data_IF_246961983760
#
_entry.id   IF_246961983760
#
_cell.length_a   1.000
_cell.length_b   1.000
_cell.length_c   1.000
_cell.angle_alpha   90.00
_cell.angle_beta   90.00
_cell.angle_gamma   90.00
#
_symmetry.space_group_name_H-M   'P 1'
#
loop_
_entity.id
_entity.type
_entity.pdbx_description
1 polymer ?
#
# COMPACT_ATOMS: atom_id res chain seq x y z
N UNK A 1 -15.84 25.15 -41.23
CA UNK A 1 -15.82 24.20 -40.38
C UNK A 1 -15.19 22.95 -39.95
N UNK A 2 -13.72 23.56 -40.71
CA UNK A 2 -12.59 22.66 -39.99
C UNK A 2 -12.01 22.83 -38.90
N UNK A 3 -11.80 24.33 -38.33
CA UNK A 3 -11.31 25.04 -37.14
C UNK A 3 -11.90 23.79 -35.34
N UNK A 4 -12.65 23.09 -35.39
CA UNK A 4 -13.74 23.04 -34.29
C UNK A 4 -13.76 21.27 -34.30
N UNK A 5 -12.79 20.59 -35.31
CA UNK A 5 -12.68 19.19 -34.99
C UNK A 5 -11.51 18.95 -34.25
N UNK A 6 -10.28 19.91 -34.32
CA UNK A 6 -9.52 20.30 -33.40
C UNK A 6 -8.97 20.15 -31.98
N UNK A 7 -9.93 21.01 -31.49
CA UNK A 7 -10.46 21.36 -30.08
C UNK A 7 -11.25 20.23 -29.35
N UNK A 8 -11.75 19.22 -30.06
CA UNK A 8 -12.07 18.31 -29.15
C UNK A 8 -11.35 17.20 -29.29
N UNK A 9 -10.09 16.85 -29.63
CA UNK A 9 -9.05 15.91 -29.31
C UNK A 9 -8.50 15.66 -28.33
N UNK A 10 -8.06 17.38 -27.47
CA UNK A 10 -7.18 17.61 -26.83
C UNK A 10 -7.81 16.66 -25.29
N UNK A 11 -9.17 16.87 -25.11
CA UNK A 11 -9.39 15.98 -23.08
C UNK A 11 -9.45 14.85 -23.91
N UNK A 12 -9.10 13.50 -24.81
CA UNK A 12 -8.95 12.32 -25.13
C UNK A 12 -7.69 11.94 -24.82
N UNK A 13 -6.29 13.24 -25.12
CA UNK A 13 -4.98 12.89 -24.60
C UNK A 13 -4.52 12.62 -23.19
N UNK A 14 -5.16 13.43 -22.53
CA UNK A 14 -5.06 13.42 -20.88
C UNK A 14 -5.75 11.98 -20.47
N UNK A 15 -6.92 11.81 -20.88
CA UNK A 15 -7.51 11.03 -20.40
C UNK A 15 -6.57 9.25 -20.69
N UNK A 16 -6.04 9.36 -21.41
CA UNK A 16 -4.90 8.12 -21.97
C UNK A 16 -3.90 8.02 -21.19
N UNK A 17 -3.37 8.99 -20.40
CA UNK A 17 -2.42 8.69 -19.13
C UNK A 17 -2.69 8.28 -18.21
N UNK A 18 -3.46 8.49 -17.69
CA UNK A 18 -4.42 8.19 -16.70
C UNK A 18 -5.02 6.87 -16.49
N UNK A 19 -5.19 6.41 -17.56
CA UNK A 19 -5.73 4.97 -17.65
C UNK A 19 -4.80 3.87 -17.85
N UNK A 20 -3.90 4.53 -18.33
CA UNK A 20 -2.25 3.84 -18.57
C UNK A 20 -1.84 3.80 -17.05
N UNK A 21 -2.37 4.77 -16.27
CA UNK A 21 -1.60 4.42 -14.66
C UNK A 21 -2.81 3.51 -13.96
N UNK A 22 -3.42 3.85 -14.25
CA UNK A 22 -4.33 2.59 -13.33
C UNK A 22 -4.37 1.10 -13.86
N UNK A 23 -4.21 0.72 -15.16
CA UNK A 23 -3.88 -0.68 -15.66
C UNK A 23 -2.55 -1.19 -15.48
N UNK A 24 -1.58 -0.28 -14.67
CA UNK A 24 -0.13 -0.30 -14.31
C UNK A 24 0.01 -0.73 -13.17
N UNK A 25 -0.61 0.08 -12.17
CA UNK A 25 -1.12 -0.04 -10.87
C UNK A 25 -1.49 -0.95 -10.74
N UNK A 26 -2.51 -1.84 -10.84
CA UNK A 26 -3.63 -2.92 -11.18
C UNK A 26 -2.74 -4.19 -11.36
N UNK A 27 -1.66 -4.06 -12.74
CA UNK A 27 -1.45 -4.88 -12.81
C UNK A 27 -0.13 -5.15 -11.93
N UNK A 28 0.66 -3.93 -11.27
CA UNK A 28 1.61 -4.23 -10.40
C UNK A 28 1.20 -5.03 -8.89
N UNK A 29 0.01 -4.43 -8.74
CA UNK A 29 -0.46 -5.21 -7.35
C UNK A 29 -0.81 -6.75 -7.64
N UNK A 30 -1.49 -7.64 -9.00
CA UNK A 30 -2.28 -8.72 -9.32
C UNK A 30 -0.66 -9.42 -9.13
N UNK A 31 -0.20 -8.24 -9.69
CA UNK A 31 1.66 -9.36 -9.93
C UNK A 31 2.57 -9.78 -8.40
N UNK A 32 2.31 -8.80 -7.30
CA UNK A 32 2.29 -8.54 -6.03
C UNK A 32 1.48 -9.84 -5.70
N UNK A 33 0.14 -9.86 -5.75
CA UNK A 33 -0.89 -10.85 -5.34
C UNK A 33 -0.41 -12.24 -5.28
N UNK A 34 -0.62 -12.25 -6.85
CA UNK A 34 -0.46 -13.93 -7.55
C UNK A 34 1.38 -14.73 -7.01
N UNK A 35 2.19 -13.80 -5.95
CA UNK A 35 3.18 -14.48 -5.40
C UNK A 35 2.98 -14.71 -4.07
N UNK A 36 1.61 -14.67 -3.81
CA UNK A 36 1.44 -15.18 -2.15
C UNK A 36 1.15 -16.58 -2.14
N UNK A 37 2.01 -17.14 -1.08
CA UNK A 37 2.05 -18.46 -0.40
C UNK A 37 1.59 -18.68 1.29
N UNK A 38 0.71 -19.14 1.08
CA UNK A 38 0.09 -19.21 2.68
C UNK A 38 1.15 -19.80 3.33
N UNK A 39 1.01 -18.80 4.73
CA UNK A 39 1.45 -19.16 5.82
C UNK A 39 2.07 -21.00 6.35
N UNK A 40 0.44 -21.24 6.59
CA UNK A 40 0.34 -22.65 7.01
C UNK A 40 0.78 -23.72 5.75
N UNK A 41 1.29 -23.57 4.69
CA UNK A 41 1.62 -24.93 3.65
C UNK A 41 2.95 -24.27 4.05
N UNK A 42 3.44 -22.76 4.19
CA UNK A 42 5.46 -22.79 4.33
C UNK A 42 5.58 -23.16 5.42
N UNK A 43 4.90 -23.19 6.78
CA UNK A 43 5.29 -24.03 7.89
C UNK A 43 5.66 -25.52 8.17
N UNK A 44 5.01 -25.78 6.88
CA UNK A 44 4.50 -27.26 6.73
C UNK A 44 5.55 -27.56 6.46
N UNK A 45 6.85 -26.61 5.64
CA UNK A 45 7.89 -27.51 4.81
C UNK A 45 9.37 -27.80 5.79
N UNK A 46 9.50 -28.65 5.83
CA UNK A 46 10.57 -28.95 6.43
C UNK A 46 11.86 -28.03 6.19
N UNK A 47 11.89 -27.83 4.85
CA UNK A 47 13.39 -26.72 4.34
C UNK A 47 13.16 -25.53 4.47
N UNK A 48 12.04 -25.07 5.15
CA UNK A 48 12.31 -23.22 5.46
C UNK A 48 13.27 -22.78 6.33
N UNK A 49 13.62 -21.71 5.94
CA UNK A 49 15.06 -20.87 6.62
C UNK A 49 14.07 -21.01 8.18
N UNK A 50 15.22 -21.29 8.52
CA UNK A 50 14.70 -20.99 10.35
C UNK A 50 14.29 -19.94 10.88
N UNK A 51 14.96 -18.86 10.62
CA UNK A 51 14.53 -17.42 11.05
C UNK A 51 13.32 -17.09 9.88
N UNK A 52 13.01 -17.70 8.79
CA UNK A 52 11.93 -17.07 8.33
C UNK A 52 10.56 -17.46 9.25
N UNK A 53 10.47 -18.93 8.92
CA UNK A 53 9.71 -19.85 10.17
C UNK A 53 9.02 -19.31 11.34
N UNK A 54 10.70 -18.76 12.24
CA UNK A 54 10.21 -17.85 13.50
C UNK A 54 9.07 -16.74 13.25
N UNK A 55 9.58 -16.03 12.30
CA UNK A 55 8.62 -14.72 11.86
C UNK A 55 7.61 -15.28 11.64
N UNK A 56 6.78 -15.95 10.64
CA UNK A 56 5.58 -16.78 10.55
C UNK A 56 5.22 -17.03 11.18
N UNK A 57 5.44 -17.62 12.41
CA UNK A 57 5.16 -17.89 13.55
C UNK A 57 4.37 -17.14 14.12
N UNK A 58 5.35 -15.91 14.62
CA UNK A 58 4.86 -14.64 15.32
C UNK A 58 3.98 -14.01 14.71
N UNK A 59 3.85 -14.06 13.56
CA UNK A 59 2.50 -13.31 12.18
C UNK A 59 1.66 -14.47 12.49
N UNK A 60 1.62 -15.32 13.09
CA UNK A 60 0.31 -15.95 13.33
C UNK A 60 -0.30 -15.70 15.00
N UNK A 61 0.95 -15.73 15.32
CA UNK A 61 0.52 -15.94 17.14
C UNK A 61 -0.14 -13.80 16.78
N UNK A 62 0.54 -13.29 16.65
CA UNK A 62 0.34 -11.79 16.69
C UNK A 62 -1.57 -11.67 15.89
N UNK A 63 -1.82 -12.53 15.01
CA UNK A 63 -3.32 -12.35 13.85
C UNK A 63 -4.42 -13.14 15.12
N UNK A 64 -3.57 -14.53 16.22
CA UNK A 64 -4.88 -14.97 16.58
C UNK A 64 -4.82 -13.87 18.31
N UNK A 65 -3.91 -13.27 18.27
CA UNK A 65 -4.06 -11.77 19.63
C UNK A 65 -4.94 -11.11 19.55
N UNK A 66 -4.98 -10.92 17.92
CA UNK A 66 -6.06 -9.54 17.43
C UNK A 66 -7.10 -10.12 17.95
N UNK A 67 -7.61 -11.13 17.35
CA UNK A 67 -8.92 -11.62 17.26
C UNK A 67 -8.92 -12.21 18.65
N UNK A 68 -8.29 -12.55 19.91
CA UNK A 68 -8.51 -13.30 20.94
C UNK A 68 -8.61 -12.05 22.02
N UNK A 69 -7.96 -11.11 21.88
CA UNK A 69 -7.78 -10.47 22.88
C UNK A 69 -8.05 -8.62 22.48
N UNK A 70 -7.60 -8.38 21.42
CA UNK A 70 -8.24 -7.16 20.88
C UNK A 70 -9.27 -7.16 20.39
N UNK A 71 -10.02 -8.14 20.15
CA UNK A 71 -11.69 -8.46 19.61
C UNK A 71 -11.64 -7.58 18.30
N UNK A 72 -10.90 -7.93 17.24
CA UNK A 72 -10.37 -7.24 16.10
C UNK A 72 -11.51 -8.70 15.32
N UNK A 73 -11.77 -8.31 13.73
CA UNK A 73 -12.72 -9.04 12.99
C UNK A 73 -11.84 -10.38 12.81
N UNK A 74 -12.02 -12.03 12.46
CA UNK A 74 -11.18 -13.01 12.09
C UNK A 74 -10.96 -12.41 10.63
N UNK A 75 -10.49 -12.33 9.83
CA UNK A 75 -10.03 -11.62 8.25
C UNK A 75 -8.75 -12.82 8.16
N UNK A 76 -8.76 -13.23 6.74
CA UNK A 76 -7.69 -13.64 6.11
C UNK A 76 -6.58 -13.01 5.56
N UNK A 77 -6.67 -11.93 6.18
CA UNK A 77 -5.22 -10.61 5.82
C UNK A 77 -4.55 -11.20 6.63
N UNK A 78 -2.98 -11.09 5.93
CA UNK A 78 -1.95 -11.74 6.76
C UNK A 78 -1.61 -13.03 6.89
N UNK A 79 -2.61 -13.88 6.10
CA UNK A 79 -2.31 -15.06 6.21
C UNK A 79 -1.58 -15.88 5.03
N UNK A 80 -1.25 -15.00 4.48
CA UNK A 80 -0.40 -15.04 2.95
C UNK A 80 1.14 -14.07 3.32
N UNK A 81 2.38 -15.13 2.97
CA UNK A 81 3.39 -14.17 2.77
C UNK A 81 3.92 -13.96 1.29
N UNK A 82 4.53 -12.88 0.75
CA UNK A 82 5.62 -12.60 -0.60
C UNK A 82 6.93 -12.19 0.14
N UNK A 83 7.41 -12.96 -0.77
CA UNK A 83 8.78 -12.93 -0.93
C UNK A 83 8.77 -11.61 -2.19
N UNK A 84 9.32 -10.56 -1.77
CA UNK A 84 9.97 -9.43 -3.08
C UNK A 84 11.45 -9.45 -3.33
N UNK A 85 11.80 -9.23 -4.90
CA UNK A 85 12.60 -8.90 -5.24
C UNK A 85 13.37 -7.84 -5.02
N UNK A 86 12.77 -6.87 -4.01
CA UNK A 86 13.47 -5.79 -3.50
C UNK A 86 12.68 -4.74 -2.04
N UNK A 87 13.64 -4.40 -1.33
CA UNK A 87 13.36 -4.04 0.37
C UNK A 87 11.71 -2.89 0.65
N UNK A 88 11.08 -2.84 -0.45
CA UNK A 88 9.76 -2.14 -0.27
C UNK A 88 8.79 -2.50 -1.37
N UNK A 89 7.42 -2.33 -1.15
CA UNK A 89 6.56 -3.10 -2.28
C UNK A 89 6.28 -1.95 -3.19
N UNK A 90 6.08 -1.04 -2.39
CA UNK A 90 5.59 0.14 -4.08
C UNK A 90 6.88 1.27 -3.46
N UNK A 91 6.77 2.61 -4.80
CA UNK A 91 7.25 3.76 -4.50
C UNK A 91 6.45 4.74 -4.24
N UNK A 92 6.06 5.82 -3.07
CA UNK A 92 5.42 7.06 -3.54
C UNK A 92 6.06 8.37 -3.80
N UNK A 93 5.07 8.58 -5.36
CA UNK A 93 5.70 10.02 -5.73
C UNK A 93 5.01 10.92 -4.90
N UNK A 94 6.06 12.03 -4.61
CA UNK A 94 5.22 13.29 -4.13
C UNK A 94 5.67 14.60 -4.60
N UNK A 95 4.77 15.61 -4.96
CA UNK A 95 5.24 16.67 -5.78
C UNK A 95 5.06 17.95 -5.49
N UNK A 96 5.45 19.08 -5.75
CA UNK A 96 4.97 20.00 -4.66
C UNK A 96 5.69 21.61 -5.86
N UNK A 97 5.34 22.68 -5.62
CA UNK A 97 5.56 23.57 -7.05
C UNK A 97 7.05 24.22 -6.10
N UNK A 98 7.51 24.81 -6.77
CA UNK A 98 8.69 25.40 -5.87
C UNK A 98 8.48 26.55 -4.84
N UNK A 99 9.52 26.65 -3.93
CA UNK A 99 8.84 27.24 -2.42
C UNK A 99 7.26 26.73 -1.72
N UNK A 100 6.98 25.77 -2.03
CA UNK A 100 5.70 25.83 -1.50
C UNK A 100 5.99 24.27 -0.80
N UNK A 101 5.07 24.03 0.73
CA UNK A 101 4.71 22.95 1.19
C UNK A 101 3.80 21.99 1.18
N UNK A 102 3.04 22.83 0.29
CA UNK A 102 1.37 22.20 -0.63
C UNK A 102 1.53 21.50 -0.88
N UNK A 103 1.81 20.10 -1.30
CA UNK A 103 1.85 18.83 -1.84
C UNK A 103 0.01 18.77 -3.47
N UNK A 104 1.27 18.33 -4.25
CA UNK A 104 0.17 18.42 -5.18
C UNK A 104 -0.45 16.89 -4.84
N UNK A 105 -1.77 17.30 -5.74
CA UNK A 105 -3.00 16.55 -5.04
C UNK A 105 -3.67 15.40 -6.67
N UNK A 106 -3.72 14.34 -6.15
CA UNK A 106 -4.07 13.88 -7.21
C UNK A 106 -4.86 12.99 -6.86
N UNK A 107 -6.30 13.33 -7.93
CA UNK A 107 -7.71 12.79 -8.07
C UNK A 107 -8.10 11.78 -8.75
N UNK A 108 -8.49 10.51 -8.03
CA UNK A 108 -9.11 9.05 -8.90
C UNK A 108 -10.61 9.77 -8.57
N UNK A 109 -11.21 8.44 -9.53
CA UNK A 109 -12.77 8.23 -9.36
C UNK A 109 -13.16 7.56 -8.44
N UNK A 110 -12.68 6.57 -8.18
CA UNK A 110 -12.78 5.55 -7.13
C UNK A 110 -12.52 5.96 -5.63
N UNK A 111 -11.50 6.23 -5.63
CA UNK A 111 -10.34 5.98 -4.44
C UNK A 111 -10.35 7.64 -3.71
N UNK A 112 -10.83 9.03 -4.64
CA UNK A 112 -10.58 10.26 -3.93
C UNK A 112 -9.33 10.98 -4.67
N UNK A 113 -9.55 11.72 -3.53
CA UNK A 113 -7.66 12.61 -3.71
C UNK A 113 -6.97 11.72 -3.07
N UNK A 114 -5.36 11.79 -2.94
CA UNK A 114 -4.25 11.60 -2.74
C UNK A 114 -3.25 12.78 -3.03
N UNK A 115 -2.57 12.95 -2.01
CA UNK A 115 -1.49 13.66 -1.85
C UNK A 115 0.02 13.18 -2.14
N UNK A 116 -0.10 11.83 -2.92
CA UNK A 116 0.81 10.96 -3.44
C UNK A 116 0.44 10.32 -4.47
N UNK A 117 1.23 9.49 -5.26
CA UNK A 117 0.91 8.78 -6.36
C UNK A 117 1.80 7.67 -6.21
N UNK A 118 1.31 6.18 -6.20
CA UNK A 118 2.00 4.72 -6.07
C UNK A 118 2.33 4.36 -6.98
N UNK A 119 3.85 3.97 -7.17
CA UNK A 119 4.64 3.10 -8.43
C UNK A 119 5.13 1.94 -7.91
N UNK A 120 4.63 0.87 -8.85
CA UNK A 120 5.16 -0.62 -8.63
C UNK A 120 6.37 -0.70 -10.07
N UNK A 121 6.42 0.03 -10.99
CA UNK A 121 7.23 0.10 -12.12
C UNK A 121 8.02 1.50 -11.77
N UNK A 122 9.40 1.43 -11.98
CA UNK A 122 10.44 2.57 -11.25
C UNK A 122 10.48 3.24 -12.91
N UNK A 123 10.76 2.95 -14.09
CA UNK A 123 10.48 3.05 -15.22
C UNK A 123 9.48 4.27 -15.42
N UNK A 124 8.11 4.01 -14.91
CA UNK A 124 7.28 4.34 -15.74
C UNK A 124 7.14 5.62 -14.41
N UNK A 125 7.74 5.25 -12.77
CA UNK A 125 7.56 6.90 -11.97
C UNK A 125 9.06 7.28 -12.24
N UNK A 126 9.79 7.20 -12.90
CA UNK A 126 11.34 8.12 -13.55
C UNK A 126 10.49 9.13 -14.90
N UNK A 127 10.29 8.18 -15.59
CA UNK A 127 9.48 9.14 -16.75
C UNK A 127 8.34 10.06 -16.39
N UNK A 128 7.91 10.06 -15.39
CA UNK A 128 6.29 10.66 -14.66
C UNK A 128 6.97 11.90 -13.44
N UNK A 129 8.09 11.92 -13.23
CA UNK A 129 9.07 12.04 -12.63
C UNK A 129 10.05 13.41 -13.75
N UNK A 130 10.28 13.05 -14.54
CA UNK A 130 10.56 14.11 -15.31
C UNK A 130 9.70 14.89 -15.99
N UNK A 131 8.19 14.21 -16.23
CA UNK A 131 7.76 15.25 -16.83
C UNK A 131 7.36 16.30 -15.70
N UNK A 132 6.87 15.99 -14.67
CA UNK A 132 6.60 17.28 -13.11
C UNK A 132 7.69 18.14 -12.91
N UNK A 133 9.20 17.49 -13.33
CA UNK A 133 10.08 18.26 -13.30
C UNK A 133 10.01 19.48 -14.46
N UNK A 134 10.01 19.05 -16.02
CA UNK A 134 9.36 19.98 -16.90
C UNK A 134 8.27 21.10 -16.66
N UNK A 135 7.47 20.62 -15.50
CA UNK A 135 6.63 21.78 -15.02
C UNK A 135 6.84 22.19 -13.92
N UNK A 136 7.96 22.26 -13.64
CA UNK A 136 9.11 23.52 -12.43
C UNK A 136 8.27 22.57 -11.10
N UNK A 137 8.12 21.69 -10.82
CA UNK A 137 7.74 20.69 -9.53
C UNK A 137 8.86 20.15 -8.68
N UNK A 138 9.11 20.58 -7.81
CA UNK A 138 9.98 19.51 -6.80
C UNK A 138 9.12 17.97 -6.65
N UNK A 139 10.15 16.72 -6.88
CA UNK A 139 9.62 15.93 -6.52
C UNK A 139 10.69 15.07 -5.36
N UNK A 140 9.67 14.13 -4.50
CA UNK A 140 10.54 13.41 -3.54
C UNK A 140 9.94 11.87 -3.74
N UNK A 141 10.51 11.09 -3.85
CA UNK A 141 9.90 9.33 -4.31
C UNK A 141 10.08 8.78 -2.39
N UNK A 142 9.15 7.86 -1.85
CA UNK A 142 9.30 7.61 -0.52
C UNK A 142 9.62 6.23 -0.79
N UNK A 143 9.59 4.98 -0.33
CA UNK A 143 9.29 3.94 -0.70
C UNK A 143 8.76 3.55 0.90
N UNK A 144 7.59 2.00 0.09
CA UNK A 144 6.23 1.85 0.78
C UNK A 144 7.18 0.91 0.93
N UNK A 145 7.02 0.15 2.10
CA UNK A 145 7.42 -1.50 3.12
C UNK A 145 6.02 -1.99 3.01
N UNK A 146 4.95 -1.27 3.50
CA UNK A 146 3.76 -2.07 3.64
C UNK A 146 2.59 -1.00 3.53
N UNK A 147 1.76 -1.46 2.65
CA UNK A 147 0.68 -0.93 2.24
C UNK A 147 -0.96 -2.09 2.79
N UNK A 148 -1.81 -1.22 2.74
CA UNK A 148 -3.29 -2.22 3.15
C UNK A 148 -4.25 -1.52 2.04
N UNK A 149 -4.65 -2.92 1.47
CA UNK A 149 -5.99 -2.87 0.16
C UNK A 149 -7.56 -2.34 1.52
N UNK A 150 -7.36 -1.47 2.75
CA UNK A 150 -8.64 -1.45 3.72
C UNK A 150 -9.53 -2.58 2.95
N UNK A 151 -9.29 -4.27 2.99
CA UNK A 151 -10.51 -5.07 3.04
C UNK A 151 -10.62 -5.14 1.66
N UNK A 152 -10.25 -4.49 0.83
CA UNK A 152 -10.35 -5.07 -0.88
C UNK A 152 -10.20 -6.38 -1.25
N UNK A 153 -8.87 -6.64 -0.96
CA UNK A 153 -8.18 -8.05 -1.26
C UNK A 153 -7.42 -8.28 0.26
N UNK A 154 -7.07 -9.71 0.24
CA UNK A 154 -6.45 -10.03 1.18
C UNK A 154 -4.82 -10.28 1.88
N UNK A 155 -4.81 -8.89 2.51
CA UNK A 155 -3.31 -8.30 2.03
C UNK A 155 -2.19 -9.20 2.52
N UNK A 156 -0.97 -9.56 2.35
CA UNK A 156 -0.54 -10.59 2.62
C UNK A 156 1.10 -9.91 3.58
N UNK A 157 1.63 -10.85 3.87
CA UNK A 157 2.88 -10.73 4.84
C UNK A 157 4.24 -10.39 3.98
N UNK A 158 4.94 -9.23 4.29
CA UNK A 158 5.87 -8.82 2.64
C UNK A 158 7.30 -9.08 3.36
N UNK A 159 8.24 -9.56 2.95
CA UNK A 159 9.77 -9.57 2.99
C UNK A 159 10.15 -8.26 3.60
N UNK A 160 9.98 -7.44 2.77
CA UNK A 160 9.60 -5.67 3.51
C UNK A 160 10.08 -5.64 4.82
N UNK A 161 9.08 -6.20 5.77
CA UNK A 161 8.73 -5.92 6.92
C UNK A 161 8.76 -6.85 7.74
N UNK A 162 8.67 -8.06 7.35
CA UNK A 162 8.36 -9.05 8.50
C UNK A 162 9.71 -9.51 9.16
N UNK A 163 10.43 -8.93 8.99
CA UNK A 163 11.79 -8.90 9.94
C UNK A 163 12.39 -7.34 11.03
N UNK A 164 10.96 -6.66 11.00
CA UNK A 164 10.97 -5.35 12.00
C UNK A 164 11.08 -6.26 13.49
N UNK A 165 11.33 -5.37 14.19
CA UNK A 165 11.25 -5.68 15.65
C UNK A 165 9.11 -6.26 15.73
N UNK A 166 9.46 -6.80 16.99
CA UNK A 166 8.36 -7.33 17.06
C UNK A 166 6.89 -6.90 17.67
N UNK A 167 7.22 -5.57 18.58
CA UNK A 167 6.25 -4.32 18.45
C UNK A 167 5.78 -3.98 17.28
N UNK A 168 6.97 -3.45 16.47
CA UNK A 168 6.40 -2.74 15.26
C UNK A 168 5.47 -3.86 14.47
N UNK A 169 6.14 -4.95 14.19
CA UNK A 169 5.76 -5.77 13.47
C UNK A 169 4.06 -6.12 13.54
N UNK A 170 3.91 -6.24 15.10
CA UNK A 170 2.38 -6.40 15.78
C UNK A 170 1.62 -5.00 15.69
N UNK A 171 2.08 -3.97 16.23
CA UNK A 171 1.52 -2.92 16.21
C UNK A 171 1.18 -2.61 14.63
N UNK A 172 1.67 -2.40 13.44
CA UNK A 172 1.34 -2.78 12.15
C UNK A 172 0.08 -3.47 11.97
N UNK A 173 0.08 -4.64 12.24
CA UNK A 173 -1.07 -5.43 11.68
C UNK A 173 -1.82 -5.41 12.89
N UNK A 174 -2.36 -4.68 13.99
CA UNK A 174 -3.30 -4.30 14.67
C UNK A 174 -3.65 -2.98 14.03
N UNK A 175 -2.97 -2.12 13.45
CA UNK A 175 -3.54 -1.33 13.39
C UNK A 175 -4.03 -1.39 11.76
N UNK A 176 -3.72 -2.22 10.84
CA UNK A 176 -4.46 -2.49 9.54
C UNK A 176 -5.60 -3.27 9.60
N UNK A 177 -5.87 -4.18 10.84
CA UNK A 177 -6.95 -4.80 10.90
C UNK A 177 -7.85 -4.19 11.94
N UNK A 178 -7.18 -3.06 12.34
CA UNK A 178 -8.50 -2.37 13.45
C UNK A 178 -9.34 -1.37 12.09
N UNK A 179 -9.17 -1.33 11.55
CA UNK A 179 -9.52 -0.59 9.66
C UNK A 179 -10.90 -1.60 9.59
N UNK A 180 -10.63 -3.03 9.78
CA UNK A 180 -11.64 -4.08 9.26
C UNK A 180 -12.65 -3.97 10.41
N UNK A 181 -12.67 -3.43 11.67
CA UNK A 181 -13.60 -3.47 13.19
C UNK A 181 -14.66 -2.46 12.85
N UNK A 182 -13.96 -0.87 12.31
CA UNK A 182 -14.56 0.16 12.14
C UNK A 182 -13.99 1.15 11.66
N UNK A 183 -14.74 1.35 9.83
CA UNK A 183 -14.23 2.45 9.32
C UNK A 183 -15.23 3.41 9.25
N UNK A 184 -14.71 4.62 9.22
CA UNK A 184 -15.97 5.83 9.09
C UNK A 184 -15.42 6.87 7.47
N UNK A 185 -16.22 6.58 6.74
CA UNK A 185 -16.41 7.07 5.34
C UNK A 185 -15.55 8.62 5.50
N UNK A 186 -14.63 8.71 4.62
CA UNK A 186 -14.62 10.76 4.30
C UNK A 186 -14.13 10.80 6.38
N UNK A 187 -13.74 10.09 6.69
CA UNK A 187 -12.98 10.71 8.23
C UNK A 187 -11.77 10.00 8.67
N UNK A 188 -10.82 10.04 7.45
CA UNK A 188 -9.40 9.41 7.85
C UNK A 188 -8.76 10.02 9.57
N UNK A 189 -9.23 11.08 9.67
CA UNK A 189 -8.54 11.81 10.96
C UNK A 189 -9.17 10.02 11.91
N UNK A 190 -10.01 10.41 12.19
CA UNK A 190 -11.21 9.32 13.05
C UNK A 190 -10.47 8.02 13.24
N UNK A 191 -10.10 7.79 11.86
CA UNK A 191 -10.17 6.29 11.73
C UNK A 191 -8.17 5.50 12.18
N UNK A 192 -7.44 6.57 11.76
CA UNK A 192 -5.91 6.80 11.93
C UNK A 192 -5.77 6.74 13.19
N UNK A 193 -7.02 7.72 14.05
CA UNK A 193 -6.63 7.87 15.19
C UNK A 193 -6.89 6.68 16.29
N UNK A 194 -7.79 5.75 15.81
CA UNK A 194 -8.54 4.76 16.66
C UNK A 194 -7.61 3.78 15.90
N UNK A 195 -6.86 2.95 15.03
CA UNK A 195 -6.12 2.97 14.14
C UNK A 195 -4.39 2.35 15.20
N UNK A 196 -4.10 3.29 15.70
CA UNK A 196 -2.20 4.29 16.56
C UNK A 196 -3.76 3.66 17.67
N UNK A 197 -4.77 4.32 18.32
CA UNK A 197 -5.10 3.97 19.75
C UNK A 197 -5.06 2.05 20.09
N UNK A 198 -5.29 1.13 18.87
CA UNK A 198 -5.21 -0.16 18.96
C UNK A 198 -4.09 -0.63 19.34
N UNK A 199 -3.19 -0.02 17.84
CA UNK A 199 -2.18 -0.46 17.65
C UNK A 199 -0.78 -0.20 18.83
N UNK A 200 -1.30 0.82 19.93
CA UNK A 200 -0.94 1.48 21.06
C UNK A 200 -1.15 0.11 22.23
N UNK A 201 -2.61 0.26 22.64
CA UNK A 201 -2.74 -1.15 23.20
C UNK A 201 -2.41 -2.16 23.18
N UNK A 202 -2.40 -2.80 21.61
CA UNK A 202 -1.82 -4.01 21.51
C UNK A 202 -0.32 -4.37 21.67
N UNK A 203 0.39 -3.15 21.66
CA UNK A 203 1.96 -3.87 21.72
C UNK A 203 2.57 -2.97 23.33
N UNK A 204 1.79 -2.45 24.12
CA UNK A 204 2.03 -1.72 25.22
C UNK A 204 1.62 -3.14 26.72
#
# INVERSE_FOLDING_TARGET
MRTFLLLSLLPLLSACSDLGYYWHTANGHMALMNKRIYIDDMLEDPELEPKLRERLQLVTEIRDFSVQTLSLPKSDNYNNYVQLDRPYALKNLFAATEFSTDLHVWCYPVVGCASYRGYYDEDRLDEYVEQLKAQNFDTYIGFVPAYSTLGWFDDPVLSSFIYWPDYRLAGLLFHELSHQRIFIENDTRFNESLAVAVQQAGTG
#
